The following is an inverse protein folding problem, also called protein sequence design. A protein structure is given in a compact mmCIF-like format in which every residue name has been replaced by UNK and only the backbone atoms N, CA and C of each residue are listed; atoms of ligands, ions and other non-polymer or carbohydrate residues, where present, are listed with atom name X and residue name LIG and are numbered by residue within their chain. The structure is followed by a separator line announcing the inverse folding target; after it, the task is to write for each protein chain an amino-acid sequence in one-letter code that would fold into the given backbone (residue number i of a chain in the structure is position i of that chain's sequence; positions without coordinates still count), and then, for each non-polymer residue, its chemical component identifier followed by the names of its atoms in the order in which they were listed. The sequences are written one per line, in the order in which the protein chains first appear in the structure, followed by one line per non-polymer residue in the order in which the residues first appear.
data_IF_013323997241
#
_entry.id   IF_013323997241
#
_cell.length_a   1.000
_cell.length_b   1.000
_cell.length_c   1.000
_cell.angle_alpha   90.00
_cell.angle_beta   90.00
_cell.angle_gamma   90.00
#
_symmetry.space_group_name_H-M   'P 1'
#
loop_
_entity.id
_entity.type
_entity.pdbx_description
1 polymer ?
#
# COMPACT_ATOMS: atom_id res chain seq x y z
N UNK A 1 -17.97 -3.99 -12.80
CA UNK A 1 -19.48 -4.63 -13.37
C UNK A 1 -19.88 -3.59 -13.69
N UNK A 2 -20.05 -3.34 -15.19
CA UNK A 2 -20.68 -2.57 -16.36
C UNK A 2 -22.17 -3.14 -16.24
N UNK A 3 -23.54 -2.10 -15.85
CA UNK A 3 -24.80 -2.19 -16.45
C UNK A 3 -24.97 -1.67 -17.50
N UNK A 4 -25.35 -2.48 -18.28
CA UNK A 4 -26.02 -1.51 -19.63
C UNK A 4 -27.62 -1.23 -19.22
N UNK A 5 -27.89 -0.68 -19.50
CA UNK A 5 -29.64 0.14 -19.36
C UNK A 5 -30.05 0.83 -19.45
N UNK A 6 -31.36 0.89 -20.93
CA UNK A 6 -31.50 2.13 -21.46
C UNK A 6 -32.61 3.01 -20.58
N UNK A 7 -31.92 3.89 -20.92
CA UNK A 7 -32.44 5.53 -19.81
C UNK A 7 -32.56 6.65 -20.53
N UNK A 8 -33.95 7.06 -20.79
CA UNK A 8 -34.23 8.10 -21.90
C UNK A 8 -34.33 7.49 -23.31
N UNK A 9 -34.33 6.32 -23.71
CA UNK A 9 -33.96 5.92 -25.15
C UNK A 9 -32.59 6.41 -25.82
N UNK A 10 -31.68 6.27 -24.98
CA UNK A 10 -29.95 6.21 -24.94
C UNK A 10 -29.54 5.17 -24.15
N UNK A 11 -28.60 4.38 -25.31
CA UNK A 11 -27.93 2.99 -24.22
C UNK A 11 -26.69 3.84 -23.32
N UNK A 12 -27.17 3.71 -22.46
CA UNK A 12 -25.89 4.39 -21.34
C UNK A 12 -25.09 3.32 -20.61
N UNK A 13 -23.29 3.20 -20.55
CA UNK A 13 -22.73 2.76 -19.29
C UNK A 13 -23.03 2.91 -17.77
N UNK A 14 -23.48 2.11 -17.52
CA UNK A 14 -23.64 3.19 -15.77
C UNK A 14 -22.11 2.69 -15.61
N UNK A 15 -21.02 3.34 -15.32
CA UNK A 15 -19.76 3.18 -14.89
C UNK A 15 -19.90 3.05 -13.04
N UNK A 16 -20.21 2.29 -12.29
CA UNK A 16 -20.57 2.27 -10.52
C UNK A 16 -19.00 2.72 -10.38
N UNK A 17 -19.19 3.70 -9.76
CA UNK A 17 -17.66 4.51 -9.20
C UNK A 17 -17.31 3.94 -7.71
N UNK A 18 -16.04 3.26 -7.58
CA UNK A 18 -15.38 2.42 -6.32
C UNK A 18 -15.85 3.19 -4.84
N UNK A 19 -16.50 2.23 -3.74
CA UNK A 19 -17.22 3.24 -3.19
C UNK A 19 -15.86 3.45 -2.18
N UNK A 20 -14.53 3.60 -2.54
CA UNK A 20 -13.29 4.53 -1.77
C UNK A 20 -12.70 5.25 -2.80
N UNK A 21 -12.74 6.64 -2.06
CA UNK A 21 -11.96 8.11 -2.97
C UNK A 21 -10.41 7.52 -3.12
N UNK A 22 -10.03 6.59 -2.83
CA UNK A 22 -8.38 6.24 -3.31
C UNK A 22 -8.59 5.26 -4.67
N UNK A 23 -8.01 6.03 -5.32
CA UNK A 23 -7.98 5.58 -7.09
C UNK A 23 -6.39 4.67 -7.16
N UNK A 24 -6.59 3.29 -7.57
CA UNK A 24 -5.05 2.79 -7.72
C UNK A 24 -5.48 2.84 -9.14
N UNK A 25 -4.11 2.61 -9.57
CA UNK A 25 -3.66 2.81 -11.36
C UNK A 25 -2.95 1.45 -11.53
N UNK A 26 -2.98 0.87 -12.58
CA UNK A 26 -2.17 -0.20 -13.10
C UNK A 26 -1.40 0.54 -14.15
N UNK A 27 0.19 -0.04 -14.66
CA UNK A 27 0.81 0.43 -14.87
C UNK A 27 0.35 1.32 -16.20
N UNK A 28 -0.41 1.38 -16.50
CA UNK A 28 -1.11 1.60 -18.19
C UNK A 28 -1.92 2.79 -17.91
N UNK A 29 -2.01 3.52 -16.56
CA UNK A 29 -2.31 4.73 -15.96
C UNK A 29 -4.54 4.08 -16.30
N UNK A 30 -4.25 3.35 -15.72
CA UNK A 30 -6.48 2.69 -15.69
C UNK A 30 -6.34 2.72 -14.68
N UNK A 31 -7.66 2.81 -14.04
CA UNK A 31 -8.07 3.18 -12.82
C UNK A 31 -8.62 1.80 -12.84
N UNK A 32 -8.02 1.25 -11.53
CA UNK A 32 -8.20 -0.45 -10.92
C UNK A 32 -8.93 -0.47 -9.70
N UNK A 33 -10.51 -1.31 -9.71
CA UNK A 33 -10.89 -1.00 -8.55
C UNK A 33 -10.75 -2.51 -8.00
N UNK A 34 -9.35 -2.19 -6.72
CA UNK A 34 -9.99 -3.18 -5.75
C UNK A 34 -10.35 -3.09 -4.52
N UNK A 35 -11.76 -4.45 -4.47
CA UNK A 35 -12.36 -4.65 -3.72
C UNK A 35 -11.55 -4.47 -2.45
N UNK A 36 -12.55 -3.59 -1.34
CA UNK A 36 -11.52 -3.83 0.25
C UNK A 36 -12.69 -5.06 0.67
N UNK A 37 -12.05 -6.13 1.07
CA UNK A 37 -12.45 -7.08 1.75
C UNK A 37 -12.59 -6.58 3.14
N UNK A 38 -13.72 -7.12 3.22
CA UNK A 38 -15.06 -6.52 4.71
C UNK A 38 -14.60 -7.26 5.69
N UNK A 39 -13.93 -8.18 5.12
CA UNK A 39 -13.49 -9.51 5.99
C UNK A 39 -12.21 -9.38 6.57
N UNK A 40 -11.70 -9.94 8.09
CA UNK A 40 -10.06 -10.12 7.96
C UNK A 40 -9.72 -11.86 7.46
N UNK A 41 -8.83 -11.08 6.36
CA UNK A 41 -7.99 -12.40 5.64
C UNK A 41 -6.91 -12.64 6.51
N UNK A 42 -6.43 -14.30 6.86
CA UNK A 42 -5.34 -14.33 7.41
C UNK A 42 -4.08 -14.64 6.55
N UNK A 43 -3.61 -13.53 6.34
CA UNK A 43 -1.95 -13.24 5.33
C UNK A 43 -1.04 -14.34 5.33
N UNK A 44 -0.39 -15.04 4.95
CA UNK A 44 0.80 -16.16 5.45
C UNK A 44 1.60 -15.31 5.19
N UNK A 45 2.62 -15.33 6.60
CA UNK A 45 3.63 -14.35 6.96
C UNK A 45 3.68 -13.03 6.81
N UNK A 46 2.30 -12.22 7.28
CA UNK A 46 1.94 -10.86 7.84
C UNK A 46 2.70 -10.37 8.54
N UNK A 47 2.77 -10.80 9.65
CA UNK A 47 3.06 -10.79 10.76
C UNK A 47 5.11 -10.30 10.76
N UNK A 48 5.76 -11.27 9.17
CA UNK A 48 7.02 -11.00 9.53
C UNK A 48 7.21 -9.53 8.96
N UNK A 49 6.70 -8.87 7.92
CA UNK A 49 6.48 -7.83 6.96
C UNK A 49 6.17 -6.58 8.53
N UNK A 50 4.78 -7.04 9.03
CA UNK A 50 4.60 -6.04 10.08
C UNK A 50 5.55 -5.75 11.38
N UNK A 51 6.58 -7.35 11.74
CA UNK A 51 7.68 -6.78 12.25
C UNK A 51 8.86 -6.40 12.17
N UNK A 52 8.97 -6.46 10.91
CA UNK A 52 10.47 -5.91 9.87
C UNK A 52 9.94 -4.42 10.17
N UNK A 53 8.96 -3.90 9.67
CA UNK A 53 8.49 -2.34 9.74
C UNK A 53 8.62 -1.56 11.21
N UNK A 54 7.93 -2.85 11.99
CA UNK A 54 8.02 -1.97 13.36
C UNK A 54 9.58 -1.59 14.30
N UNK A 55 10.46 -2.36 13.51
CA UNK A 55 11.92 -2.38 13.77
C UNK A 55 12.61 -1.27 13.09
N UNK A 56 12.36 -0.63 12.08
CA UNK A 56 12.55 0.17 10.96
C UNK A 56 12.03 1.74 11.77
N UNK A 57 10.15 1.76 12.11
CA UNK A 57 10.19 2.15 12.79
C UNK A 57 10.45 3.14 14.13
N UNK A 58 10.94 2.26 15.05
CA UNK A 58 11.79 2.59 16.10
C UNK A 58 13.06 3.07 16.01
N UNK A 59 13.42 3.62 14.69
CA UNK A 59 14.67 4.73 14.16
C UNK A 59 14.03 5.84 13.82
N UNK A 60 13.74 6.83 15.14
CA UNK A 60 13.03 8.33 14.67
C UNK A 60 13.30 8.77 13.34
N UNK A 61 14.62 8.88 12.78
CA UNK A 61 14.76 9.21 11.62
C UNK A 61 14.09 8.38 10.10
N UNK A 62 13.58 7.34 10.41
CA UNK A 62 12.69 6.01 9.89
C UNK A 62 11.05 6.34 9.71
N UNK A 63 10.97 6.69 11.21
CA UNK A 63 9.37 7.05 11.40
C UNK A 63 8.77 8.16 10.28
N UNK A 64 9.30 9.13 10.02
CA UNK A 64 9.03 10.08 9.02
C UNK A 64 9.92 10.47 8.05
N UNK A 65 9.51 10.47 7.32
CA UNK A 65 10.26 10.55 5.32
C UNK A 65 10.54 11.53 5.55
N UNK A 66 12.08 11.94 6.00
CA UNK A 66 12.55 13.62 6.03
C UNK A 66 14.16 13.53 4.93
N UNK A 67 13.95 12.63 4.66
CA UNK A 67 15.22 13.06 3.73
C UNK A 67 14.89 13.23 2.12
N UNK A 68 16.22 14.02 1.67
CA UNK A 68 15.63 14.79 0.17
C UNK A 68 16.30 13.24 -0.29
N UNK A 69 17.37 12.26 -0.35
CA UNK A 69 17.93 11.35 -1.33
C UNK A 69 17.29 10.17 -1.32
N UNK A 70 16.77 9.53 -1.43
CA UNK A 70 16.54 8.31 -1.41
C UNK A 70 18.14 7.37 -0.82
N UNK A 71 19.23 7.52 -1.34
CA UNK A 71 20.28 7.37 -0.97
C UNK A 71 20.81 6.91 0.56
N UNK A 72 20.05 8.29 0.99
CA UNK A 72 20.67 8.46 2.40
C UNK A 72 19.11 7.41 3.76
N UNK A 73 18.31 7.10 2.72
CA UNK A 73 17.14 6.74 3.63
C UNK A 73 17.27 4.96 3.33
N UNK A 74 17.67 4.58 2.18
CA UNK A 74 18.46 3.61 2.04
C UNK A 74 19.62 2.95 3.09
N UNK A 75 20.84 4.15 3.29
CA UNK A 75 21.54 3.47 4.21
C UNK A 75 21.13 3.58 5.55
N UNK A 76 19.88 4.50 6.03
CA UNK A 76 19.53 4.70 7.31
C UNK A 76 18.62 3.18 7.65
N UNK A 77 18.36 2.45 6.68
CA UNK A 77 17.42 0.93 6.46
C UNK A 77 18.37 -0.12 6.85
N UNK A 78 20.05 -0.34 6.12
CA UNK A 78 20.59 -1.03 6.12
C UNK A 78 21.39 -1.11 7.68
N UNK A 79 21.49 0.62 8.12
CA UNK A 79 21.81 0.34 9.55
C UNK A 79 21.26 0.52 10.81
N UNK A 80 19.78 0.43 10.63
CA UNK A 80 18.69 0.07 11.70
C UNK A 80 18.70 -1.27 11.40
N UNK A 81 18.69 -2.49 10.75
CA UNK A 81 19.02 -3.71 10.66
C UNK A 81 20.39 -4.81 11.23
N UNK A 82 21.64 -3.94 10.92
CA UNK A 82 23.15 -4.33 11.72
C UNK A 82 22.92 -3.73 12.99
N UNK A 83 22.16 -2.70 13.07
CA UNK A 83 21.40 -2.69 14.94
C UNK A 83 21.30 -3.63 15.84
N UNK A 84 20.18 -3.99 15.25
CA UNK A 84 19.33 -4.73 15.13
C UNK A 84 19.88 -6.69 15.28
N UNK A 85 20.60 -6.48 14.53
CA UNK A 85 21.56 -7.91 14.64
C UNK A 85 22.23 -7.77 15.69
N UNK A 86 23.07 -6.61 15.81
CA UNK A 86 24.45 -6.62 17.42
C UNK A 86 23.50 -7.04 18.42
N UNK A 87 22.42 -6.42 18.40
CA UNK A 87 21.79 -6.09 19.37
C UNK A 87 21.20 -7.99 20.26
N UNK A 88 21.06 -8.97 19.00
CA UNK A 88 20.37 -10.43 19.14
C UNK A 88 21.66 -11.50 19.67
N UNK A 89 22.75 -10.81 19.60
CA UNK A 89 23.97 -11.35 20.14
C UNK A 89 23.90 -11.40 21.66
#
# INVERSE_FOLDING_TARGET
MKSHGLKYGKEIEVVKRPPSRMRFYDENWNAVYIPLQREFSILPKRWIVERTLAWINKCRRLSKDYEYLPTTSQAMIYTSMARLMLRRE
#
